data_IF_345347750525
#
_entry.id   IF_345347750525
#
_cell.length_a   1.000
_cell.length_b   1.000
_cell.length_c   1.000
_cell.angle_alpha   90.00
_cell.angle_beta   90.00
_cell.angle_gamma   90.00
#
_symmetry.space_group_name_H-M   'P 1'
#
loop_
_entity.id
_entity.type
_entity.pdbx_description
1 polymer ?
#
# COMPACT_ATOMS: atom_id res chain seq x y z
N UNK A 1 -31.42 -32.72 -20.42
CA UNK A 1 -31.79 -31.15 -20.83
C UNK A 1 -31.32 -30.84 -19.35
N UNK A 2 -30.30 -30.40 -19.12
CA UNK A 2 -29.93 -29.40 -18.11
C UNK A 2 -29.15 -27.82 -18.08
N UNK A 3 -29.94 -27.19 -18.52
CA UNK A 3 -29.97 -25.53 -18.36
C UNK A 3 -28.60 -25.42 -18.01
N UNK A 4 -27.35 -25.21 -18.71
CA UNK A 4 -26.34 -24.50 -17.92
C UNK A 4 -26.55 -23.23 -17.25
N UNK A 5 -26.14 -23.20 -16.06
CA UNK A 5 -26.88 -22.21 -15.69
C UNK A 5 -25.73 -21.15 -16.26
N UNK A 6 -25.86 -19.92 -16.68
CA UNK A 6 -25.21 -19.21 -16.81
C UNK A 6 -24.39 -18.13 -15.94
N UNK A 7 -23.39 -18.18 -15.36
CA UNK A 7 -22.97 -17.05 -14.31
C UNK A 7 -22.75 -15.97 -15.13
N UNK A 8 -23.96 -15.01 -14.30
CA UNK A 8 -23.84 -13.32 -14.86
C UNK A 8 -22.52 -12.95 -14.16
N UNK A 9 -21.89 -13.09 -15.08
CA UNK A 9 -20.27 -11.93 -14.99
C UNK A 9 -20.71 -10.30 -14.85
N UNK A 10 -20.12 -10.32 -13.56
CA UNK A 10 -20.28 -9.07 -13.07
C UNK A 10 -19.02 -7.96 -13.72
N UNK A 11 -19.86 -7.71 -14.57
CA UNK A 11 -19.18 -6.85 -15.43
C UNK A 11 -18.12 -5.81 -14.88
N UNK A 12 -16.95 -5.57 -15.18
CA UNK A 12 -16.27 -4.85 -14.55
C UNK A 12 -16.66 -2.82 -14.79
N UNK A 13 -17.42 -2.39 -14.33
CA UNK A 13 -17.78 -0.53 -14.90
C UNK A 13 -16.33 0.17 -14.93
N UNK A 14 -15.43 0.19 -15.58
CA UNK A 14 -14.27 1.28 -15.32
C UNK A 14 -14.50 2.72 -15.65
N UNK A 15 -15.76 3.14 -16.47
CA UNK A 15 -16.13 4.49 -15.98
C UNK A 15 -16.43 4.81 -14.87
N UNK A 16 -17.21 4.21 -14.32
CA UNK A 16 -16.94 4.11 -12.57
C UNK A 16 -16.13 4.52 -11.92
N UNK A 17 -15.60 3.27 -11.99
CA UNK A 17 -13.90 3.29 -11.15
C UNK A 17 -13.27 4.49 -11.63
N UNK A 18 -13.29 4.72 -12.82
CA UNK A 18 -12.54 6.15 -13.04
C UNK A 18 -12.82 7.63 -12.49
N UNK A 19 -14.28 7.13 -12.56
CA UNK A 19 -14.78 8.87 -11.34
C UNK A 19 -13.97 9.22 -10.14
N UNK A 20 -13.68 8.06 -9.45
CA UNK A 20 -13.00 7.67 -8.17
C UNK A 20 -11.86 8.60 -8.32
N UNK A 21 -10.83 8.48 -8.99
CA UNK A 21 -9.97 9.47 -9.15
C UNK A 21 -9.77 10.86 -9.85
N UNK A 22 -10.04 11.36 -8.81
CA UNK A 22 -9.98 13.15 -9.80
C UNK A 22 -8.37 13.40 -10.03
N UNK A 23 -7.50 13.24 -10.08
CA UNK A 23 -6.17 12.95 -10.59
C UNK A 23 -6.00 12.80 -11.77
N UNK A 24 -7.17 12.35 -12.44
CA UNK A 24 -7.41 11.85 -14.01
C UNK A 24 -8.04 12.82 -14.61
N UNK A 25 -8.86 13.34 -13.88
CA UNK A 25 -10.11 14.58 -14.39
C UNK A 25 -9.51 15.93 -14.71
N UNK A 26 -8.16 15.64 -15.63
CA UNK A 26 -7.69 17.17 -15.91
C UNK A 26 -7.15 17.02 -16.99
N UNK A 27 -6.69 18.72 -17.71
CA UNK A 27 -6.13 18.35 -18.71
C UNK A 27 -4.73 19.30 -18.49
N UNK A 28 -3.25 18.60 -19.56
CA UNK A 28 -2.07 18.77 -19.56
C UNK A 28 -1.62 19.15 -20.87
N UNK A 29 -1.40 20.08 -20.76
CA UNK A 29 -0.71 21.11 -22.14
C UNK A 29 -2.18 20.99 -23.35
N UNK A 30 -3.39 21.44 -22.40
CA UNK A 30 -4.45 21.54 -23.39
C UNK A 30 -4.94 20.43 -23.53
N UNK A 31 -4.51 19.03 -23.37
CA UNK A 31 -5.35 17.89 -23.94
C UNK A 31 -5.84 17.19 -22.61
N UNK A 32 -6.55 16.26 -22.97
CA UNK A 32 -7.34 15.28 -21.53
C UNK A 32 -5.71 14.57 -21.33
N UNK A 33 -5.75 14.38 -20.08
CA UNK A 33 -4.72 13.62 -19.45
C UNK A 33 -4.95 12.01 -19.88
N UNK A 34 -3.88 11.53 -20.34
CA UNK A 34 -3.79 10.06 -20.44
C UNK A 34 -2.40 9.51 -19.45
N UNK A 35 -2.90 9.21 -18.69
CA UNK A 35 -1.73 8.70 -17.09
C UNK A 35 -1.15 7.06 -17.64
N UNK A 36 0.22 6.99 -18.26
CA UNK A 36 0.81 5.97 -18.53
C UNK A 36 2.15 5.37 -17.74
N UNK A 37 2.48 6.21 -16.54
CA UNK A 37 3.40 6.03 -15.96
C UNK A 37 2.82 5.38 -14.32
N UNK A 38 2.01 4.47 -14.47
CA UNK A 38 1.57 4.08 -13.14
C UNK A 38 2.59 2.89 -12.64
N UNK A 39 3.79 2.60 -13.14
CA UNK A 39 4.78 1.75 -12.62
C UNK A 39 5.33 2.61 -11.86
N UNK A 40 5.30 4.14 -12.18
CA UNK A 40 6.36 4.73 -10.96
C UNK A 40 6.16 5.35 -9.93
N UNK A 41 4.54 5.50 -9.95
CA UNK A 41 3.56 6.41 -9.21
C UNK A 41 1.93 6.04 -9.48
N UNK A 42 1.21 5.73 -8.57
CA UNK A 42 -0.34 5.54 -9.33
C UNK A 42 -1.00 7.11 -8.74
N UNK A 43 -2.44 7.09 -9.44
CA UNK A 43 -3.11 7.96 -8.75
C UNK A 43 -3.78 7.38 -7.73
N UNK A 44 -4.23 8.57 -6.79
CA UNK A 44 -4.83 8.28 -5.79
C UNK A 44 -6.55 8.08 -5.94
N UNK A 45 -7.39 7.21 -5.09
CA UNK A 45 -8.41 7.50 -5.25
C UNK A 45 -9.05 8.14 -4.28
N UNK A 46 -10.52 9.01 -4.44
CA UNK A 46 -10.91 10.27 -3.28
C UNK A 46 -11.11 9.85 -2.33
N UNK A 47 -11.57 8.22 -2.07
CA UNK A 47 -11.25 7.63 -0.83
C UNK A 47 -10.41 7.72 0.04
N UNK A 48 -8.76 7.25 -0.28
CA UNK A 48 -7.78 7.90 0.00
C UNK A 48 -6.90 8.80 0.42
N UNK A 49 -7.81 9.98 -0.52
CA UNK A 49 -7.63 11.50 -0.20
C UNK A 49 -8.50 11.85 1.04
N UNK A 50 -9.64 11.53 0.84
CA UNK A 50 -10.74 11.57 2.22
C UNK A 50 -10.25 10.86 3.46
N UNK A 51 -9.47 10.00 3.32
CA UNK A 51 -9.18 9.06 4.76
C UNK A 51 -7.80 10.17 4.96
N UNK A 52 -7.13 10.31 4.53
CA UNK A 52 -5.72 11.16 5.16
C UNK A 52 -6.27 12.54 5.43
N UNK A 53 -7.41 13.18 4.20
CA UNK A 53 -8.19 14.56 5.30
C UNK A 53 -8.61 14.05 6.74
N UNK A 54 -9.66 13.25 6.44
CA UNK A 54 -9.97 13.16 7.76
C UNK A 54 -9.52 13.27 8.96
N UNK A 55 -8.33 12.37 8.98
CA UNK A 55 -7.41 11.58 10.01
C UNK A 55 -6.96 13.36 10.66
N UNK A 56 -6.07 13.96 9.55
CA UNK A 56 -5.48 15.43 9.44
C UNK A 56 -6.42 16.42 10.28
N UNK A 57 -7.40 16.17 9.80
CA UNK A 57 -8.11 17.42 10.63
C UNK A 57 -9.49 16.95 11.50
N UNK A 58 -9.81 15.43 11.75
CA UNK A 58 -10.23 14.71 13.26
C UNK A 58 -9.67 14.42 14.66
N UNK A 59 -8.85 13.52 14.09
CA UNK A 59 -7.67 12.46 14.43
C UNK A 59 -6.28 12.62 15.16
N UNK A 60 -5.43 13.71 14.38
CA UNK A 60 -4.27 13.50 14.75
C UNK A 60 -3.72 13.39 15.70
N UNK A 61 -3.08 12.56 16.41
CA UNK A 61 -2.09 12.44 17.60
C UNK A 61 -1.02 11.17 17.21
N UNK A 62 -0.40 11.28 18.36
CA UNK A 62 0.77 10.21 18.22
C UNK A 62 -0.12 8.97 18.81
N UNK A 63 0.36 7.94 18.19
CA UNK A 63 -0.01 6.49 18.02
C UNK A 63 0.68 5.95 19.81
N UNK A 64 0.06 5.26 20.66
CA UNK A 64 0.84 4.48 21.95
C UNK A 64 0.92 5.32 22.29
N UNK A 65 1.08 6.60 22.60
CA UNK A 65 2.02 8.02 23.22
C UNK A 65 1.02 8.30 24.92
N UNK A 66 -0.55 8.17 24.36
CA UNK A 66 -0.65 9.01 25.23
C UNK A 66 -2.71 8.52 25.91
N UNK A 67 -3.25 8.74 27.01
CA UNK A 67 -3.97 8.34 27.14
C UNK A 67 -5.75 9.19 26.94
N UNK A 68 -5.37 9.69 26.08
CA UNK A 68 -6.70 10.63 25.38
C UNK A 68 -7.37 10.34 24.28
N UNK A 69 -8.51 10.83 24.44
CA UNK A 69 -9.30 9.94 23.10
C UNK A 69 -8.78 10.28 21.83
N UNK A 70 -7.87 11.25 21.34
CA UNK A 70 -7.26 11.55 19.77
C UNK A 70 -6.16 10.11 19.75
N UNK A 71 -5.15 9.88 20.89
CA UNK A 71 -4.34 8.63 20.98
C UNK A 71 -4.80 7.52 20.70
N UNK A 72 -6.07 7.39 21.33
CA UNK A 72 -6.31 6.12 21.25
C UNK A 72 -6.89 6.34 19.72
N UNK A 73 -7.99 6.80 19.49
CA UNK A 73 -8.48 6.81 17.97
C UNK A 73 -6.82 6.53 16.98
N UNK A 74 -6.67 7.23 16.90
CA UNK A 74 -4.80 7.44 16.35
C UNK A 74 -4.40 5.72 16.11
N UNK A 75 -4.31 5.88 17.04
CA UNK A 75 -3.72 3.95 17.93
C UNK A 75 -4.51 3.25 17.17
N UNK A 76 -6.10 3.06 17.37
CA UNK A 76 -6.73 2.20 16.76
C UNK A 76 -6.73 2.29 15.27
N UNK A 77 -6.70 3.56 14.39
CA UNK A 77 -6.55 3.72 13.38
C UNK A 77 -5.28 2.91 12.90
N UNK A 78 -4.56 2.87 13.39
CA UNK A 78 -3.11 2.53 12.64
C UNK A 78 -2.76 1.24 13.21
N UNK A 79 -2.97 0.58 14.35
CA UNK A 79 -3.49 -1.06 14.20
C UNK A 79 -4.79 -1.84 13.31
N UNK A 80 -5.74 -0.99 12.91
CA UNK A 80 -7.08 -1.69 12.25
C UNK A 80 -5.87 -1.46 10.79
N UNK A 81 -5.03 -0.64 10.16
CA UNK A 81 -4.91 -0.77 8.76
C UNK A 81 -3.61 -1.40 9.02
N UNK A 82 -2.60 -2.12 9.72
CA UNK A 82 -2.04 -3.25 10.41
C UNK A 82 -2.79 -4.38 9.94
N UNK A 83 -3.62 -4.85 10.39
CA UNK A 83 -4.91 -5.64 10.20
C UNK A 83 -5.49 -5.90 8.65
N UNK A 84 -5.84 -4.84 8.18
CA UNK A 84 -5.61 -4.80 7.00
C UNK A 84 -4.88 -5.10 5.75
N UNK A 85 -3.77 -4.86 6.04
CA UNK A 85 -2.34 -4.98 5.31
C UNK A 85 -2.01 -6.79 5.61
N UNK A 86 -1.88 -7.48 6.64
CA UNK A 86 -2.25 -8.63 7.29
C UNK A 86 -2.77 -9.34 6.65
N UNK A 87 -4.61 -9.28 6.31
CA UNK A 87 -5.67 -9.56 5.49
C UNK A 87 -5.16 -9.64 4.16
N UNK A 88 -4.96 -8.63 3.40
CA UNK A 88 -4.23 -7.89 2.53
C UNK A 88 -3.03 -8.97 1.39
N UNK A 89 -2.12 -9.33 2.14
CA UNK A 89 -1.00 -10.22 2.01
C UNK A 89 -1.32 -11.69 2.28
N UNK A 90 -2.42 -11.80 3.00
CA UNK A 90 -2.71 -12.98 3.71
C UNK A 90 -1.70 -13.77 4.75
N UNK A 91 -0.93 -12.68 5.78
CA UNK A 91 -0.02 -13.15 6.78
C UNK A 91 -0.73 -13.98 7.82
N UNK A 92 0.30 -14.71 8.56
CA UNK A 92 -0.26 -15.01 9.74
C UNK A 92 -0.65 -14.51 10.68
N UNK A 93 -0.07 -13.10 11.31
CA UNK A 93 0.06 -12.38 12.24
C UNK A 93 0.36 -11.11 12.05
N UNK A 94 -0.41 -9.92 12.30
CA UNK A 94 0.19 -8.36 12.36
C UNK A 94 0.91 -8.16 12.81
N UNK A 95 1.77 -8.75 13.82
CA UNK A 95 3.40 -8.76 14.57
C UNK A 95 3.97 -8.88 13.40
N UNK A 96 3.89 -9.75 12.21
CA UNK A 96 4.74 -10.08 11.02
C UNK A 96 4.78 -8.50 9.81
N UNK A 97 3.50 -7.41 10.23
CA UNK A 97 3.88 -6.64 9.35
C UNK A 97 4.55 -5.51 9.81
N UNK A 98 5.74 -4.59 9.37
CA UNK A 98 6.39 -4.08 9.89
C UNK A 98 5.61 -2.28 8.85
N UNK A 99 5.29 -1.41 9.26
CA UNK A 99 5.59 -0.48 8.25
C UNK A 99 6.68 0.47 8.49
N UNK A 100 7.03 0.68 7.33
CA UNK A 100 8.36 1.60 6.42
C UNK A 100 7.56 2.50 5.49
N UNK A 101 9.11 3.59 4.99
CA UNK A 101 8.35 4.56 4.27
C UNK A 101 8.38 3.78 2.86
N UNK A 102 9.16 2.37 2.83
CA UNK A 102 8.94 1.95 1.67
C UNK A 102 9.60 0.70 1.06
N UNK A 103 9.58 0.31 -0.18
CA UNK A 103 9.81 -1.16 -0.38
C UNK A 103 11.33 -1.09 0.06
N UNK A 104 12.12 0.17 -0.50
CA UNK A 104 13.91 0.30 -0.18
C UNK A 104 13.90 -0.28 0.82
N UNK A 105 12.94 1.04 2.24
CA UNK A 105 13.36 0.93 3.43
C UNK A 105 13.11 -0.60 3.93
N UNK A 106 12.11 -1.42 3.70
CA UNK A 106 11.97 -2.78 3.90
C UNK A 106 13.56 -3.64 3.68
N UNK A 107 13.35 -3.55 2.72
CA UNK A 107 14.78 -4.39 2.03
C UNK A 107 16.25 -3.83 2.97
N UNK A 108 16.20 -2.78 3.49
CA UNK A 108 17.28 -2.34 3.99
C UNK A 108 17.28 -2.75 5.30
N UNK A 109 15.95 -2.52 6.08
CA UNK A 109 15.95 -3.46 7.13
C UNK A 109 16.04 -4.65 7.56
N UNK A 110 15.86 -5.55 6.61
CA UNK A 110 16.00 -7.12 6.52
C UNK A 110 17.54 -7.00 6.55
N UNK A 111 18.60 -6.49 5.57
CA UNK A 111 19.46 -6.71 5.20
C UNK A 111 20.72 -6.06 5.97
N UNK A 112 19.93 -5.12 6.83
CA UNK A 112 21.29 -4.23 8.33
C UNK A 112 20.91 -5.15 9.37
N UNK A 113 19.37 -5.59 9.32
CA UNK A 113 19.50 -6.51 10.87
C UNK A 113 19.57 -7.86 10.83
N UNK A 114 19.17 -8.75 9.59
CA UNK A 114 19.02 -10.20 9.72
C UNK A 114 20.59 -10.44 8.98
N UNK A 115 20.68 -9.90 7.80
CA UNK A 115 21.86 -10.31 7.12
C UNK A 115 23.21 -10.24 7.64
N UNK A 116 23.44 -9.07 7.26
CA UNK A 116 24.88 -8.19 7.85
C UNK A 116 25.66 -8.78 8.94
N UNK A 117 25.03 -9.54 10.36
CA UNK A 117 25.22 -10.03 11.13
C UNK A 117 25.62 -11.46 11.14
N UNK A 118 25.21 -12.07 10.14
CA UNK A 118 25.18 -13.37 9.44
C UNK A 118 26.21 -13.90 8.35
N UNK A 119 25.78 -12.85 7.48
CA UNK A 119 26.84 -13.12 6.09
C UNK A 119 28.35 -13.05 6.37
N UNK A 120 28.99 -13.71 6.13
CA UNK A 120 30.53 -14.03 6.20
C UNK A 120 31.31 -14.06 4.83
N UNK A 121 32.63 -14.00 5.04
CA UNK A 121 33.50 -13.52 3.55
C UNK A 121 33.11 -15.23 3.08
N UNK A 122 32.78 -15.82 1.59
CA UNK A 122 32.52 -16.71 1.23
C UNK A 122 31.32 -17.50 1.33
N UNK A 123 30.41 -16.50 1.44
CA UNK A 123 29.16 -16.24 1.66
C UNK A 123 28.67 -15.49 0.37
N UNK A 124 27.33 -16.30 -0.14
CA UNK A 124 26.72 -16.09 -1.55
C UNK A 124 25.39 -14.96 -1.23
N UNK A 125 24.70 -14.21 -1.93
CA UNK A 125 23.79 -13.89 -1.94
C UNK A 125 23.17 -13.92 -3.15
N UNK A 126 22.03 -14.62 -3.60
CA UNK A 126 21.58 -14.86 -4.93
C UNK A 126 20.48 -13.94 -4.99
N UNK A 127 20.38 -13.14 -6.35
CA UNK A 127 19.36 -11.94 -6.70
C UNK A 127 19.11 -12.78 -8.12
N UNK A 128 18.15 -12.38 -8.62
CA UNK A 128 17.91 -12.51 -10.27
C UNK A 128 19.09 -10.94 -11.25
N UNK A 129 18.50 -11.32 -12.72
CA UNK A 129 19.12 -10.07 -13.31
C UNK A 129 17.89 -9.15 -13.49
N UNK A 130 16.92 -9.44 -13.47
CA UNK A 130 15.71 -8.03 -13.44
C UNK A 130 15.83 -7.28 -12.40
N UNK A 131 16.31 -7.79 -10.84
CA UNK A 131 16.26 -6.53 -9.69
C UNK A 131 16.17 -5.41 -10.09
N UNK A 132 15.51 -4.51 -9.08
CA UNK A 132 15.46 -3.04 -9.32
C UNK A 132 16.33 -2.62 -8.54
N UNK A 133 17.21 -1.50 -8.84
CA UNK A 133 18.49 -1.16 -8.12
C UNK A 133 18.16 -0.81 -6.27
N UNK A 134 16.93 -0.74 -5.83
CA UNK A 134 17.09 -0.97 -4.09
C UNK A 134 16.72 -2.53 -3.88
N UNK A 135 17.30 -3.72 -4.26
CA UNK A 135 17.03 -5.07 -3.96
C UNK A 135 18.26 -5.25 -4.62
N UNK A 136 19.51 -4.44 -4.83
CA UNK A 136 20.72 -4.85 -5.23
C UNK A 136 21.65 -4.86 -3.85
#
# INVERSE_FOLDING_TARGET
>A
MSALRTVKSTEFDLLAVRKDFPGLHQKVHGKPLIYLDNAATTQKPKAVIEALNRFYTADCSNVHRAVHALSDRATKSYEDARTIVKQFINARSEREIVFVRGATEAINLVMNSYARPRVKAGDEILISALEHHSNI
#
